data_IF_179232042180
#
_entry.id   IF_179232042180
#
_cell.length_a   1.000
_cell.length_b   1.000
_cell.length_c   1.000
_cell.angle_alpha   90.00
_cell.angle_beta   90.00
_cell.angle_gamma   90.00
#
_symmetry.space_group_name_H-M   'P 1'
#
loop_
_entity.id
_entity.type
_entity.pdbx_description
1 polymer ?
#
# COMPACT_ATOMS: atom_id res chain seq x y z
N UNK A 1 19.76 4.39 13.54
CA UNK A 1 18.59 5.06 12.61
C UNK A 1 17.44 5.76 13.77
N UNK A 2 16.95 6.98 13.75
CA UNK A 2 15.85 7.49 14.30
C UNK A 2 14.77 6.63 12.87
N UNK A 3 13.51 6.77 13.84
CA UNK A 3 12.31 6.62 13.01
C UNK A 3 11.83 7.64 12.85
N UNK A 4 11.42 8.32 11.53
CA UNK A 4 10.76 9.54 10.93
C UNK A 4 9.46 8.83 10.09
N UNK A 5 8.83 10.24 9.96
CA UNK A 5 7.45 9.65 9.09
C UNK A 5 7.85 10.65 7.79
N UNK A 6 7.55 9.66 6.54
CA UNK A 6 7.18 10.42 5.29
C UNK A 6 6.49 11.86 5.46
N UNK A 7 6.72 12.74 4.19
CA UNK A 7 6.24 14.12 4.49
C UNK A 7 5.58 14.61 3.85
N UNK A 8 4.74 13.45 3.78
CA UNK A 8 2.83 13.67 3.11
C UNK A 8 1.99 14.28 3.26
N UNK A 9 0.77 14.83 2.69
CA UNK A 9 -0.24 15.58 3.36
C UNK A 9 -0.89 14.67 4.28
N UNK A 10 -0.73 13.99 4.49
CA UNK A 10 -1.65 12.86 5.55
C UNK A 10 -1.04 11.90 6.54
N UNK A 11 1.01 12.16 6.30
CA UNK A 11 1.81 12.06 7.53
C UNK A 11 1.84 12.85 8.99
N UNK A 12 1.81 12.42 9.97
CA UNK A 12 2.38 13.50 11.28
C UNK A 12 3.86 13.77 10.95
N UNK A 13 4.18 14.56 11.69
CA UNK A 13 5.59 15.05 11.62
C UNK A 13 6.53 14.24 12.06
N UNK A 14 6.21 13.29 13.44
CA UNK A 14 7.27 12.31 13.80
C UNK A 14 5.91 11.04 14.14
N UNK A 15 6.51 9.76 14.49
CA UNK A 15 6.31 8.95 14.97
C UNK A 15 5.75 9.00 16.46
N UNK A 16 4.31 8.88 16.86
CA UNK A 16 4.33 8.47 18.40
C UNK A 16 2.88 7.44 18.28
N UNK A 17 2.66 7.27 19.53
CA UNK A 17 1.36 6.05 19.86
C UNK A 17 0.15 7.05 19.33
N UNK A 18 -0.87 6.11 18.81
CA UNK A 18 -2.65 6.94 18.72
C UNK A 18 -3.28 5.82 19.24
N UNK A 19 -4.29 6.23 19.92
CA UNK A 19 -5.50 5.55 20.14
C UNK A 19 -6.66 4.97 19.43
N UNK A 20 -7.84 4.47 19.03
CA UNK A 20 -9.00 4.48 18.28
C UNK A 20 -8.95 4.32 17.13
N UNK A 21 -7.72 3.53 16.78
CA UNK A 21 -7.63 2.70 15.58
C UNK A 21 -8.71 1.85 15.38
N UNK A 22 -8.76 2.07 14.26
CA UNK A 22 -10.27 1.27 13.52
C UNK A 22 -9.66 -0.34 12.43
N UNK A 23 -8.37 0.12 12.05
CA UNK A 23 -7.88 -0.11 11.15
C UNK A 23 -5.69 0.13 11.25
N UNK A 24 -4.79 -0.70 10.47
CA UNK A 24 -3.90 -0.62 10.84
C UNK A 24 -3.01 -1.28 12.30
N UNK A 25 -3.95 -1.29 12.92
CA UNK A 25 -3.42 -1.75 13.99
C UNK A 25 -1.53 -2.10 14.83
N UNK A 26 -1.10 -2.89 13.40
CA UNK A 26 0.54 -3.56 13.55
C UNK A 26 1.21 -2.30 14.03
N UNK A 27 0.66 -0.54 14.24
CA UNK A 27 1.59 0.52 14.23
C UNK A 27 0.83 1.39 15.15
N UNK A 28 0.01 0.83 15.65
CA UNK A 28 -0.92 1.37 16.63
C UNK A 28 0.31 2.57 17.67
N UNK A 29 1.40 1.34 18.56
CA UNK A 29 2.20 2.25 19.33
C UNK A 29 3.44 3.06 19.03
N UNK A 30 3.62 2.87 17.31
CA UNK A 30 4.18 3.83 16.61
C UNK A 30 3.98 4.15 15.37
N UNK A 31 2.92 5.19 15.13
CA UNK A 31 2.46 5.76 14.19
C UNK A 31 2.83 7.03 13.63
N UNK A 32 2.87 6.72 11.83
CA UNK A 32 3.00 7.56 11.13
C UNK A 32 1.71 8.44 10.87
N UNK A 33 0.60 7.79 11.05
CA UNK A 33 -0.97 8.06 10.34
C UNK A 33 -1.88 8.29 11.74
N UNK A 34 -2.84 9.48 12.19
CA UNK A 34 -3.53 9.46 12.56
C UNK A 34 -4.95 8.69 12.54
N UNK A 35 -5.54 8.54 13.59
CA UNK A 35 -6.73 7.24 13.83
C UNK A 35 -7.87 7.62 12.73
N UNK A 36 -7.88 9.00 12.35
CA UNK A 36 -9.09 9.05 11.39
C UNK A 36 -8.82 8.82 10.24
N UNK A 37 -7.61 8.52 9.71
CA UNK A 37 -6.99 7.57 8.39
C UNK A 37 -7.79 6.31 8.77
N UNK A 38 -7.30 5.98 9.27
CA UNK A 38 -7.79 3.81 9.62
C UNK A 38 -9.39 3.95 9.78
N UNK A 39 -9.77 5.24 10.17
CA UNK A 39 -11.28 4.96 10.26
C UNK A 39 -12.26 5.49 8.35
N UNK A 40 -11.16 5.52 7.78
CA UNK A 40 -11.49 5.50 6.29
C UNK A 40 -11.52 4.05 5.48
N UNK A 41 -10.20 3.00 6.18
CA UNK A 41 -10.08 2.02 5.94
C UNK A 41 -11.30 0.97 6.67
N UNK A 42 -11.60 1.69 7.67
CA UNK A 42 -12.45 0.25 8.27
C UNK A 42 -13.78 -0.10 7.94
N UNK A 43 -14.25 0.35 7.11
CA UNK A 43 -15.18 -0.08 6.42
C UNK A 43 -15.11 -0.69 4.88
N UNK A 44 -16.32 -1.48 4.66
CA UNK A 44 -16.14 -2.94 3.61
C UNK A 44 -17.25 -2.46 2.83
N UNK A 45 -17.19 -2.54 1.84
CA UNK A 45 -16.13 -2.43 0.97
C UNK A 45 -15.32 -1.27 0.81
N UNK A 46 -14.54 -0.66 0.57
CA UNK A 46 -13.54 0.16 0.76
C UNK A 46 -13.56 0.71 -1.43
N UNK A 47 -14.26 2.00 -0.58
CA UNK A 47 -14.95 2.26 -1.83
C UNK A 47 -13.91 3.70 -2.25
N UNK A 48 -13.63 4.65 -1.24
CA UNK A 48 -12.21 5.52 -0.96
C UNK A 48 -11.39 6.11 -0.29
N UNK A 49 -10.47 6.52 -1.02
CA UNK A 49 -9.43 7.02 0.65
C UNK A 49 -8.63 8.27 -0.06
N UNK A 50 -9.01 9.26 0.83
CA UNK A 50 -9.09 10.84 0.26
C UNK A 50 -9.74 10.84 -1.01
N UNK A 51 -9.32 11.43 -2.10
CA UNK A 51 -9.40 11.35 -3.56
C UNK A 51 -9.19 10.77 -4.52
N UNK A 52 -9.00 9.30 -4.05
CA UNK A 52 -8.31 8.35 -4.97
C UNK A 52 -9.98 7.13 -4.28
N UNK A 53 -10.37 6.51 -5.62
CA UNK A 53 -11.19 5.62 -5.55
C UNK A 53 -10.80 4.30 -5.91
N UNK A 54 -10.95 2.99 -4.78
CA UNK A 54 -10.65 1.51 -5.32
C UNK A 54 -11.85 0.97 -6.11
N UNK A 55 -13.00 1.63 -6.48
CA UNK A 55 -13.86 0.88 -7.24
C UNK A 55 -14.15 1.26 -8.12
N UNK A 56 -12.98 1.59 -9.15
CA UNK A 56 -13.69 2.18 -10.36
C UNK A 56 -14.01 1.06 -11.34
N UNK A 57 -13.41 0.15 -11.04
CA UNK A 57 -13.71 -1.02 -12.11
C UNK A 57 -15.22 -2.35 -11.33
N UNK A 58 -15.92 -1.73 -9.94
CA UNK A 58 -16.47 -2.65 -9.18
C UNK A 58 -15.92 -2.71 -7.75
N UNK A 59 -16.45 -2.56 -7.02
CA UNK A 59 -16.16 -3.29 -5.73
C UNK A 59 -15.03 -5.06 -5.32
N UNK A 60 -14.20 -4.36 -4.64
CA UNK A 60 -12.88 -5.54 -5.02
C UNK A 60 -13.66 -6.62 -3.70
N UNK A 61 -13.27 -7.54 -4.08
CA UNK A 61 -13.09 -9.00 -3.68
C UNK A 61 -12.66 -8.73 -1.99
N UNK A 62 -13.23 -9.20 -0.74
CA UNK A 62 -13.12 -9.16 0.32
C UNK A 62 -11.44 -9.37 0.42
N UNK A 63 -10.37 -10.50 0.23
CA UNK A 63 -9.59 -11.01 0.21
C UNK A 63 -8.37 -10.07 -0.71
N UNK A 64 -8.77 -9.22 -1.80
CA UNK A 64 -8.13 -8.27 -2.47
C UNK A 64 -8.06 -7.30 -1.76
N UNK A 65 -9.43 -6.79 -1.00
CA UNK A 65 -9.17 -5.33 -0.22
C UNK A 65 -8.44 -5.68 1.06
N UNK A 66 -8.14 -6.42 2.01
CA UNK A 66 -7.26 -7.06 2.71
C UNK A 66 -6.00 -6.31 2.61
N UNK A 67 -5.03 -6.85 1.48
CA UNK A 67 -3.91 -6.66 0.56
C UNK A 67 -3.72 -5.17 0.58
N UNK A 68 -4.95 -4.97 -0.36
CA UNK A 68 -4.83 -2.92 -0.89
C UNK A 68 -4.68 -2.40 1.10
N UNK A 69 -4.91 -2.66 2.17
CA UNK A 69 -5.55 -1.90 3.29
C UNK A 69 -3.84 -2.29 3.70
N UNK A 70 -3.49 -3.50 3.61
CA UNK A 70 -2.39 -3.74 4.83
C UNK A 70 -0.69 -2.46 4.01
N UNK A 71 -1.40 -2.81 2.56
CA UNK A 71 -0.17 -1.85 1.99
C UNK A 71 -0.65 -0.21 1.79
N UNK A 72 -1.37 0.27 2.16
CA UNK A 72 -1.97 1.67 2.47
C UNK A 72 -1.72 1.77 3.96
N UNK A 73 -1.87 0.83 4.99
CA UNK A 73 -1.19 1.05 6.16
C UNK A 73 -0.05 0.81 6.26
N UNK A 74 1.12 0.71 5.70
CA UNK A 74 2.49 0.28 5.71
C UNK A 74 2.86 1.93 4.90
N UNK A 75 2.00 2.40 4.00
CA UNK A 75 2.58 3.51 3.42
C UNK A 75 2.03 4.85 4.08
N UNK A 76 1.07 4.99 4.95
CA UNK A 76 0.19 5.89 5.59
C UNK A 76 0.71 6.15 7.25
N UNK A 77 1.07 4.54 7.58
CA UNK A 77 0.99 4.23 9.22
C UNK A 77 2.71 3.82 10.00
N UNK A 78 3.38 3.44 8.90
CA UNK A 78 4.55 2.65 9.24
C UNK A 78 5.79 3.57 9.48
N UNK A 79 5.95 3.67 10.63
CA UNK A 79 7.47 4.61 10.85
C UNK A 79 8.84 4.17 10.59
N UNK A 80 8.59 2.86 9.90
CA UNK A 80 9.86 2.50 8.96
C UNK A 80 9.44 2.56 7.61
N UNK A 81 8.87 3.41 6.76
CA UNK A 81 8.46 3.70 5.55
C UNK A 81 9.61 4.59 5.08
N UNK A 82 9.69 5.73 6.16
CA UNK A 82 10.73 6.65 5.49
C UNK A 82 12.23 6.22 5.20
N UNK A 83 12.71 4.96 5.69
CA UNK A 83 14.01 4.43 5.50
C UNK A 83 14.13 3.88 3.78
N UNK A 84 12.96 4.16 3.11
CA UNK A 84 12.93 3.83 1.60
C UNK A 84 12.36 5.54 0.94
N UNK A 85 12.24 6.52 1.11
CA UNK A 85 11.57 7.76 1.10
C UNK A 85 12.56 7.90 -0.24
N UNK A 86 12.36 8.25 -1.27
CA UNK A 86 12.24 8.70 -2.42
C UNK A 86 13.30 9.94 -2.76
N UNK A 87 14.82 10.07 -3.03
CA UNK A 87 15.52 10.83 -2.69
C UNK A 87 15.13 12.79 -3.14
N UNK A 88 13.92 12.78 -4.19
CA UNK A 88 13.42 13.93 -4.71
C UNK A 88 11.97 14.03 -4.60
N UNK A 89 11.00 13.13 -3.86
CA UNK A 89 9.92 13.37 -3.27
C UNK A 89 9.59 12.83 -1.83
N UNK A 90 9.78 13.63 -0.56
CA UNK A 90 9.60 13.48 0.80
C UNK A 90 8.49 12.33 1.00
N UNK A 91 7.91 12.58 -0.05
CA UNK A 91 6.10 11.87 0.53
C UNK A 91 6.54 10.70 -0.23
N UNK A 92 6.97 10.23 -1.07
CA UNK A 92 7.28 8.94 -1.57
C UNK A 92 8.30 7.67 -1.14
N UNK A 93 7.92 6.57 -1.56
CA UNK A 93 8.77 5.73 -1.40
C UNK A 93 9.18 4.79 -2.48
N UNK A 94 10.48 4.02 -2.63
CA UNK A 94 11.29 3.26 -3.18
C UNK A 94 11.91 2.63 -2.81
N UNK A 95 11.38 1.19 -3.95
CA UNK A 95 12.34 0.32 -3.61
C UNK A 95 12.40 -0.41 -2.01
N UNK A 96 11.54 -0.35 -1.30
CA UNK A 96 10.54 -1.53 -0.43
C UNK A 96 10.98 -3.10 -0.90
N UNK A 97 11.88 -3.46 -0.30
CA UNK A 97 11.76 -4.92 -0.35
C UNK A 97 10.51 -5.29 0.22
N UNK A 98 9.48 -6.58 -0.76
CA UNK A 98 8.62 -7.27 -0.18
C UNK A 98 8.97 -8.51 -0.56
N UNK A 99 8.51 -9.26 0.14
CA UNK A 99 8.54 -11.07 0.48
C UNK A 99 7.64 -11.54 -0.96
N UNK A 100 8.27 -12.32 -1.91
CA UNK A 100 7.82 -13.17 -3.06
C UNK A 100 6.52 -13.55 -2.85
N UNK A 101 6.02 -14.37 -2.14
CA UNK A 101 4.99 -14.88 -1.01
C UNK A 101 4.27 -13.77 -1.50
N UNK A 102 4.19 -12.57 -0.51
CA UNK A 102 3.52 -11.56 0.00
C UNK A 102 2.82 -11.18 -1.55
N UNK A 103 3.78 -10.82 -2.39
CA UNK A 103 3.26 -10.63 -3.86
C UNK A 103 2.80 -11.56 -4.58
N UNK A 104 2.22 -13.01 -4.44
CA UNK A 104 1.87 -13.69 -5.53
C UNK A 104 0.91 -14.46 -4.54
N UNK A 105 0.73 -14.47 -3.06
CA UNK A 105 -0.43 -14.22 -2.51
C UNK A 105 -1.60 -12.71 -2.96
N UNK A 106 -0.98 -11.59 -3.16
CA UNK A 106 -1.81 -10.93 -3.50
C UNK A 106 -2.38 -11.04 -5.03
N UNK A 107 -1.44 -11.12 -5.53
CA UNK A 107 -2.00 -11.41 -7.03
C UNK A 107 -3.15 -13.01 -6.68
N UNK A 108 -2.94 -13.35 -6.14
CA UNK A 108 -3.79 -14.59 -6.06
C UNK A 108 -5.14 -14.46 -5.15
N UNK A 109 -5.15 -13.68 -4.46
CA UNK A 109 -5.84 -12.96 -3.76
C UNK A 109 -7.15 -12.14 -4.55
N UNK A 110 -6.18 -11.55 -6.02
CA UNK A 110 -6.74 -10.38 -6.47
C UNK A 110 -7.53 -10.95 -7.90
N UNK A 111 -6.88 -12.09 -8.41
CA UNK A 111 -6.92 -12.44 -9.34
C UNK A 111 -8.06 -12.54 -10.82
N UNK A 112 -9.28 -12.36 -10.09
CA UNK A 112 -10.58 -13.06 -10.37
C UNK A 112 -11.15 -11.05 -10.57
N UNK A 113 -10.64 -10.19 -9.68
CA UNK A 113 -10.53 -8.74 -9.41
C UNK A 113 -10.86 -7.83 -10.55
N UNK A 114 -11.50 -6.37 -10.86
CA UNK A 114 -11.41 -6.14 -12.07
C UNK A 114 -10.54 -4.47 -11.85
N UNK A 115 -9.57 -4.21 -13.20
CA UNK A 115 -8.41 -3.33 -12.75
C UNK A 115 -8.46 -2.64 -13.96
N UNK A 116 -8.44 -1.40 -14.04
CA UNK A 116 -8.09 -0.41 -15.14
C UNK A 116 -6.82 0.19 -15.36
N UNK A 117 -5.89 0.64 -14.39
CA UNK A 117 -4.62 1.29 -14.25
C UNK A 117 -3.74 0.10 -13.86
N UNK A 118 -2.18 -0.01 -14.69
CA UNK A 118 -1.34 -1.21 -14.62
C UNK A 118 -0.51 0.05 -13.47
N UNK A 119 -0.56 1.09 -13.93
CA UNK A 119 0.71 2.34 -12.87
C UNK A 119 -0.62 2.50 -11.68
N UNK A 120 -1.16 2.40 -11.13
CA UNK A 120 -1.96 2.87 -9.92
C UNK A 120 -1.49 4.36 -9.54
N UNK A 121 -0.70 4.96 -9.84
CA UNK A 121 -0.17 5.68 -9.36
C UNK A 121 -0.25 6.91 -10.78
N UNK A 122 -0.40 6.66 -11.61
CA UNK A 122 -0.02 7.45 -12.34
C UNK A 122 -0.90 7.25 -13.97
N UNK A 123 -1.32 6.20 -14.37
CA UNK A 123 -2.51 5.76 -15.12
C UNK A 123 -3.99 5.84 -15.24
N UNK A 124 -4.40 7.30 -13.85
CA UNK A 124 -5.62 7.78 -14.12
C UNK A 124 -5.73 9.39 -14.34
N UNK A 125 -6.83 9.44 -15.25
CA UNK A 125 -7.41 10.70 -15.25
C UNK A 125 -8.00 11.41 -14.25
N UNK A 126 -7.23 12.05 -13.68
CA UNK A 126 -7.76 12.76 -12.30
C UNK A 126 -8.79 14.53 -12.81
N UNK A 127 -9.55 14.27 -11.75
CA UNK A 127 -10.57 15.31 -12.05
C UNK A 127 -11.21 15.64 -10.16
N UNK A 128 -11.83 16.44 -10.06
CA UNK A 128 -12.98 17.05 -8.85
C UNK A 128 -13.34 15.77 -8.46
N UNK A 129 -13.76 14.68 -9.05
CA UNK A 129 -14.55 13.74 -8.23
C UNK A 129 -13.41 12.29 -7.90
N UNK A 130 -11.95 12.91 -8.38
CA UNK A 130 -10.87 11.64 -8.58
C UNK A 130 -10.25 10.97 -9.22
N UNK A 131 -10.05 9.85 -9.49
CA UNK A 131 -9.17 9.26 -10.41
C UNK A 131 -10.34 8.38 -11.39
N UNK A 132 -9.88 8.46 -12.70
CA UNK A 132 -10.79 8.08 -13.48
C UNK A 132 -10.00 7.39 -14.35
N UNK A 133 -10.39 5.72 -15.16
CA UNK A 133 -10.00 4.81 -16.08
C UNK A 133 -10.01 5.60 -17.19
N UNK A 134 -8.82 5.15 -17.79
CA UNK A 134 -8.36 5.34 -18.76
C UNK A 134 -8.53 4.44 -20.08
N UNK A 135 -8.34 3.30 -19.48
CA UNK A 135 -8.51 2.33 -20.41
C UNK A 135 -9.82 0.90 -19.50
N UNK A 136 -9.82 0.28 -20.46
CA UNK A 136 -11.21 -0.88 -19.85
C UNK A 136 -10.84 -1.46 -18.81
N UNK A 137 -11.88 -2.25 -17.77
CA UNK A 137 -11.92 -2.69 -16.59
C UNK A 137 -11.44 -4.50 -17.40
N UNK A 138 -10.04 -4.73 -16.49
CA UNK A 138 -10.19 -6.04 -17.33
C UNK A 138 -9.48 -7.15 -15.88
N UNK A 139 -10.08 -8.27 -15.74
CA UNK A 139 -9.19 -8.72 -14.81
C UNK A 139 -7.92 -8.80 -14.23
N UNK A 140 -7.24 -8.87 -13.18
CA UNK A 140 -5.94 -8.62 -12.45
C UNK A 140 -4.92 -9.88 -13.18
N UNK A 141 -5.31 -11.01 -13.22
CA UNK A 141 -4.83 -11.92 -14.22
C UNK A 141 -4.68 -11.69 -15.71
N UNK A 142 -5.17 -10.87 -16.36
CA UNK A 142 -4.80 -10.16 -18.08
C UNK A 142 -3.98 -8.91 -17.69
N UNK A 143 -3.73 -8.19 -16.53
CA UNK A 143 -3.45 -6.59 -15.94
C UNK A 143 -2.05 -7.18 -15.85
N UNK A 144 -1.72 -8.14 -15.10
CA UNK A 144 -0.39 -8.70 -14.71
C UNK A 144 0.31 -9.73 -14.88
N UNK A 145 0.81 -10.31 -15.04
CA UNK A 145 1.50 -11.66 -15.79
C UNK A 145 1.62 -12.71 -14.00
N UNK A 146 2.06 -12.00 -12.86
CA UNK A 146 1.97 -13.07 -11.71
C UNK A 146 2.32 -11.57 -10.62
N UNK A 147 2.56 -11.99 -9.26
CA UNK A 147 3.00 -11.18 -8.09
C UNK A 147 4.11 -10.55 -7.81
N UNK A 148 5.32 -10.97 -8.65
CA UNK A 148 6.05 -10.24 -8.95
C UNK A 148 6.00 -8.93 -9.51
N UNK A 149 5.05 -8.84 -10.95
CA UNK A 149 4.78 -8.00 -11.79
C UNK A 149 4.26 -6.87 -11.15
N UNK A 150 2.50 -7.65 -10.37
CA UNK A 150 1.75 -7.07 -9.68
C UNK A 150 2.65 -6.11 -8.67
N UNK A 151 2.98 -5.73 -7.83
CA UNK A 151 4.16 -5.62 -6.55
C UNK A 151 5.09 -4.60 -7.00
N UNK A 152 6.05 -4.70 -8.07
CA UNK A 152 6.85 -3.88 -8.84
C UNK A 152 5.95 -2.94 -9.79
N UNK A 153 4.72 -3.01 -10.03
CA UNK A 153 4.25 -2.02 -11.34
C UNK A 153 2.91 -1.19 -10.37
N UNK A 154 2.18 -2.03 -9.87
CA UNK A 154 1.00 -1.42 -9.36
C UNK A 154 1.21 -0.11 -8.79
N UNK A 155 2.44 0.00 -7.91
CA UNK A 155 2.69 1.40 -7.14
C UNK A 155 3.59 1.93 -8.09
N UNK A 156 4.22 2.02 -9.10
CA UNK A 156 5.01 2.32 -9.75
C UNK A 156 6.49 1.78 -9.02
N UNK A 157 7.73 2.64 -8.56
CA UNK A 157 9.16 1.83 -8.47
C UNK A 157 8.70 1.84 -6.59
N UNK A 158 7.82 2.14 -6.12
CA UNK A 158 7.12 2.25 -4.32
C UNK A 158 8.02 0.61 -3.82
N UNK A 159 8.02 -0.45 -4.68
CA UNK A 159 8.03 -2.06 -4.59
C UNK A 159 9.20 -2.35 -5.19
N UNK A 160 9.59 -3.35 -4.50
CA UNK A 160 10.95 -4.39 -5.27
C UNK A 160 10.68 -5.47 -4.26
N UNK A 161 10.44 -6.91 -5.32
CA UNK A 161 10.45 -8.29 -4.67
C UNK A 161 11.83 -8.51 -4.12
N UNK A 162 12.11 -9.14 -3.14
CA UNK A 162 13.52 -9.01 -2.06
C UNK A 162 13.59 -10.50 -2.90
N UNK A 163 14.89 -10.93 -3.30
CA UNK A 163 15.68 -12.07 -4.33
C UNK A 163 15.50 -13.06 -2.58
N UNK A 164 15.29 -12.74 -1.19
CA UNK A 164 15.96 -13.15 0.04
C UNK A 164 14.91 -13.52 0.87
N UNK A 165 13.75 -14.57 0.61
CA UNK A 165 12.88 -15.05 1.61
C UNK A 165 12.74 -14.54 2.80
N UNK A 166 13.91 -14.09 3.76
CA UNK A 166 14.12 -13.38 5.17
C UNK A 166 14.43 -12.50 5.32
N UNK A 167 14.91 -11.43 3.88
CA UNK A 167 15.48 -9.76 4.15
C UNK A 167 14.27 -9.37 3.07
N UNK A 168 13.21 -9.02 3.76
CA UNK A 168 12.00 -8.69 3.38
C UNK A 168 10.57 -8.30 3.80
N UNK A 169 9.64 -7.51 3.35
CA UNK A 169 8.58 -7.13 4.27
C UNK A 169 7.26 -8.04 4.12
N UNK A 170 6.16 -8.11 4.44
CA UNK A 170 5.21 -8.77 3.84
C UNK A 170 4.00 -8.05 4.80
N UNK A 171 4.70 -7.18 5.66
CA UNK A 171 3.20 -6.12 6.74
C UNK A 171 2.67 -6.83 7.74
N UNK A 172 3.47 -7.39 8.35
CA UNK A 172 3.25 -8.16 9.40
C UNK A 172 4.14 -7.80 10.76
N UNK A 173 3.75 -8.56 11.73
CA UNK A 173 4.86 -8.51 12.89
C UNK A 173 5.85 -9.12 12.48
N UNK A 174 6.10 -9.95 11.92
CA UNK A 174 7.61 -10.72 11.29
C UNK A 174 8.31 -9.46 10.93
N UNK A 175 8.08 -8.34 10.47
CA UNK A 175 8.58 -7.15 10.04
C UNK A 175 9.70 -6.97 10.71
N UNK A 176 8.85 -6.53 12.09
CA UNK A 176 9.90 -6.05 13.35
C UNK A 176 11.07 -6.63 13.91
N UNK A 177 11.30 -8.16 13.13
CA UNK A 177 12.91 -8.84 13.45
C UNK A 177 13.24 -8.60 12.02
N UNK A 178 12.89 -7.80 10.81
CA UNK A 178 13.84 -8.43 9.72
C UNK A 178 14.07 -6.90 8.95
N UNK A 179 13.20 -5.87 9.93
CA UNK A 179 13.74 -4.37 9.79
C UNK A 179 15.11 -3.89 10.30
N UNK A 180 15.88 -4.48 10.62
CA UNK A 180 17.69 -4.33 10.56
C UNK A 180 18.12 -5.05 9.82
N UNK A 181 17.84 -5.62 9.02
CA UNK A 181 18.73 -6.68 8.07
C UNK A 181 18.47 -6.15 6.61
N UNK A 182 17.72 -5.21 6.32
CA UNK A 182 16.92 -4.32 5.10
C UNK A 182 16.93 -2.84 4.74
#
# INVERSE_FOLDING_TARGET
>A
CQLQCLRGPHHKSAPSSETDFQECFLYADSSCCHANFTQKLSTSPLIEVYNYYWNRCGNLSKKCEDYIKRVECFYQCSPVASFWIHPNYTEAIQHVPLCQAFCDNWFDACHSDLVCAYNWISDWNFNETGNHCKNDCIPFDKMYVNGTELCQRAWGPSFVVSSSPCHCLDFTETDAKVINYI
#
